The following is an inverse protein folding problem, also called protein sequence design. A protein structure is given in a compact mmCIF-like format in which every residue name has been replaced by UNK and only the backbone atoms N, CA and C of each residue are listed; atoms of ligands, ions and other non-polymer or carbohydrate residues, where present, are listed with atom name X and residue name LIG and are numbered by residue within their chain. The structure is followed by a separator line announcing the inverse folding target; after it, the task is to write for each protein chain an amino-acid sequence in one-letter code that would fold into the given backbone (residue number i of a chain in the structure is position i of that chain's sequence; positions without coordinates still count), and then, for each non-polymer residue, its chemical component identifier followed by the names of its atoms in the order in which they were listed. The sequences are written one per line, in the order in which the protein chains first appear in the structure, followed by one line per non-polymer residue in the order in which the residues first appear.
data_IF_079052460370
#
_entry.id   IF_079052460370
#
_cell.length_a   1.000
_cell.length_b   1.000
_cell.length_c   1.000
_cell.angle_alpha   90.00
_cell.angle_beta   90.00
_cell.angle_gamma   90.00
#
_symmetry.space_group_name_H-M   'P 1'
#
loop_
_entity.id
_entity.type
_entity.pdbx_description
1 polymer ?
#
# COMPACT_ATOMS: atom_id res chain seq x y z
N UNK A 1 -35.38 13.06 16.37
CA UNK A 1 -34.82 12.10 17.13
C UNK A 1 -33.65 11.65 16.36
N UNK A 2 -32.38 12.18 17.37
CA UNK A 2 -30.77 12.19 17.15
C UNK A 2 -30.37 10.31 17.06
N UNK A 3 -30.01 9.95 16.19
CA UNK A 3 -29.46 8.63 16.09
C UNK A 3 -27.84 8.96 16.78
N UNK A 4 -27.01 8.39 17.08
CA UNK A 4 -25.83 8.71 17.52
C UNK A 4 -24.84 8.03 16.37
N UNK A 5 -24.19 8.64 15.75
CA UNK A 5 -22.69 7.75 15.25
C UNK A 5 -21.83 6.68 15.41
N UNK A 6 -22.28 5.66 15.30
CA UNK A 6 -21.53 4.64 15.71
C UNK A 6 -19.94 4.71 15.10
N UNK A 7 -18.83 4.43 16.58
CA UNK A 7 -17.52 4.45 16.04
C UNK A 7 -17.29 3.27 14.92
N UNK A 8 -16.54 3.82 13.73
CA UNK A 8 -15.85 2.86 12.68
C UNK A 8 -15.72 1.46 13.25
N UNK A 9 -16.11 1.03 13.49
CA UNK A 9 -15.31 -0.60 13.80
C UNK A 9 -14.48 -0.82 12.54
N UNK A 10 -13.26 -1.25 12.35
CA UNK A 10 -12.37 -1.36 11.02
C UNK A 10 -13.17 -2.69 10.28
N UNK A 11 -13.61 -2.31 9.00
CA UNK A 11 -14.69 -3.13 8.06
C UNK A 11 -13.42 -4.31 8.44
N UNK A 12 -14.10 -5.78 8.48
CA UNK A 12 -13.83 -6.74 7.73
C UNK A 12 -14.04 -6.98 6.72
N UNK A 13 -12.80 -6.93 5.99
CA UNK A 13 -12.77 -7.33 4.74
C UNK A 13 -14.11 -7.75 3.58
N UNK A 14 -14.97 -6.81 2.90
CA UNK A 14 -15.77 -7.53 1.97
C UNK A 14 -15.02 -7.97 0.57
N UNK A 15 -16.08 -9.20 0.66
CA UNK A 15 -15.75 -10.12 -0.65
C UNK A 15 -15.74 -9.31 -1.86
N UNK A 16 -15.42 -10.37 -2.88
CA UNK A 16 -14.63 -9.74 -3.90
C UNK A 16 -16.44 -8.64 -5.62
N UNK A 17 -15.75 -8.03 -5.52
CA UNK A 17 -16.11 -7.02 -6.83
C UNK A 17 -15.15 -6.62 -7.79
N UNK A 18 -15.35 -7.37 -8.96
CA UNK A 18 -14.37 -6.95 -9.98
C UNK A 18 -13.39 -5.80 -10.13
N UNK A 19 -14.29 -4.77 -10.55
CA UNK A 19 -13.84 -2.87 -10.43
C UNK A 19 -13.34 -2.82 -8.36
N UNK A 20 -13.79 -3.27 -7.74
CA UNK A 20 -13.71 -3.21 -5.93
C UNK A 20 -12.44 -3.46 -5.81
N UNK A 21 -12.15 -4.75 -6.39
CA UNK A 21 -10.84 -5.30 -6.27
C UNK A 21 -9.49 -4.44 -6.42
N UNK A 22 -9.67 -4.18 -8.19
CA UNK A 22 -8.41 -3.43 -8.33
C UNK A 22 -8.24 -2.12 -7.40
N UNK A 23 -9.44 -1.74 -7.18
CA UNK A 23 -9.20 0.09 -6.81
C UNK A 23 -8.58 -0.32 -5.09
N UNK A 24 -8.64 -0.99 -4.71
CA UNK A 24 -8.61 -1.39 -3.26
C UNK A 24 -7.12 -1.78 -3.48
N UNK A 25 -6.97 -3.12 -4.09
CA UNK A 25 -5.44 -3.18 -4.30
C UNK A 25 -4.89 -1.64 -4.87
N UNK A 26 -4.95 -0.85 -5.49
CA UNK A 26 -4.53 0.16 -6.02
C UNK A 26 -4.48 1.42 -4.60
N UNK A 27 -5.15 1.24 -4.13
CA UNK A 27 -5.08 2.00 -2.59
C UNK A 27 -4.00 1.51 -1.63
N UNK A 28 -3.93 0.11 -1.66
CA UNK A 28 -2.95 -0.67 -1.19
C UNK A 28 -1.33 -0.14 -1.36
N UNK A 29 -1.37 -0.11 -2.38
CA UNK A 29 0.04 0.32 -3.33
C UNK A 29 0.41 1.39 -2.99
N UNK A 30 -0.43 2.20 -3.20
CA UNK A 30 -0.21 3.61 -3.35
C UNK A 30 -0.20 4.37 -1.50
N UNK A 31 -0.49 3.58 -0.36
CA UNK A 31 -0.30 3.65 0.95
C UNK A 31 1.33 3.08 0.78
N UNK A 32 1.85 2.12 0.34
CA UNK A 32 3.01 1.76 0.77
C UNK A 32 4.04 2.64 -0.22
N UNK A 33 3.70 3.28 -1.39
CA UNK A 33 4.21 4.62 -1.77
C UNK A 33 4.71 5.50 -1.03
N UNK A 34 3.38 5.92 -0.36
CA UNK A 34 3.48 7.27 0.83
C UNK A 34 4.55 7.05 1.96
N UNK A 35 4.54 5.97 2.38
CA UNK A 35 4.95 5.23 3.32
C UNK A 35 6.44 5.17 2.95
N UNK A 36 7.03 4.69 1.52
CA UNK A 36 8.54 4.96 1.17
C UNK A 36 9.46 6.72 1.03
N UNK A 37 7.95 7.26 0.87
CA UNK A 37 8.18 8.48 0.38
C UNK A 37 8.53 9.44 1.60
N UNK A 38 7.51 8.74 2.43
CA UNK A 38 7.95 9.48 4.23
C UNK A 38 9.60 9.22 4.44
N UNK A 39 9.74 7.76 4.57
CA UNK A 39 10.82 7.57 5.16
C UNK A 39 12.47 7.77 4.09
N UNK A 40 12.35 7.90 2.96
CA UNK A 40 13.72 9.10 1.94
C UNK A 40 13.36 10.09 2.38
N UNK A 41 12.17 10.76 2.77
CA UNK A 41 12.57 11.79 3.25
C UNK A 41 13.25 12.08 4.50
N UNK A 42 12.99 11.53 5.33
CA UNK A 42 13.85 10.98 6.55
C UNK A 42 15.05 10.48 6.71
N UNK A 43 15.16 10.03 5.91
CA UNK A 43 16.53 9.20 5.09
C UNK A 43 17.55 10.21 4.94
N UNK A 44 16.98 11.50 4.10
CA UNK A 44 17.66 12.44 3.69
C UNK A 44 17.85 13.33 4.88
N UNK A 45 16.94 13.72 5.99
CA UNK A 45 16.82 14.89 6.81
C UNK A 45 17.54 14.12 8.19
N UNK A 46 18.17 12.91 7.91
CA UNK A 46 18.81 12.53 8.89
C UNK A 46 20.24 11.77 8.95
N UNK A 47 20.53 11.80 7.36
CA UNK A 47 21.61 11.20 6.99
C UNK A 47 21.84 9.70 7.00
N UNK A 48 20.91 9.23 6.26
CA UNK A 48 21.01 7.76 6.50
C UNK A 48 22.06 7.29 5.25
N UNK A 49 22.56 6.07 5.71
CA UNK A 49 23.67 5.50 4.53
C UNK A 49 23.15 5.51 3.34
N UNK A 50 23.62 5.26 2.09
CA UNK A 50 23.72 5.03 1.18
C UNK A 50 22.71 3.41 0.72
N UNK A 51 23.04 3.03 1.44
CA UNK A 51 22.23 1.38 1.44
C UNK A 51 21.25 1.50 1.95
N UNK A 52 21.15 1.89 3.07
CA UNK A 52 19.40 1.97 3.41
C UNK A 52 18.81 2.86 2.52
N UNK A 53 19.34 4.24 2.24
CA UNK A 53 18.78 4.96 1.18
C UNK A 53 18.37 4.12 -0.46
N UNK A 54 19.11 3.11 -1.01
CA UNK A 54 18.62 2.63 -1.97
C UNK A 54 17.92 1.41 -1.83
N UNK A 55 17.86 0.89 -0.53
CA UNK A 55 16.76 -0.18 -0.40
C UNK A 55 15.14 0.59 -0.49
N UNK A 56 14.96 1.51 0.55
CA UNK A 56 13.89 2.55 0.51
C UNK A 56 13.38 2.64 -1.49
N UNK A 57 14.72 3.00 -1.53
CA UNK A 57 14.47 3.49 -3.27
C UNK A 57 13.82 2.37 -4.16
N UNK A 58 14.52 1.26 -3.84
CA UNK A 58 14.13 0.21 -4.54
C UNK A 58 12.70 -0.29 -4.72
N UNK A 59 12.07 -0.22 -3.19
CA UNK A 59 11.26 -0.40 -2.52
C UNK A 59 10.10 0.50 -2.97
N UNK A 60 10.38 1.82 -3.01
CA UNK A 60 9.25 2.28 -3.79
C UNK A 60 9.14 2.58 -5.27
N UNK A 61 9.96 1.90 -6.05
CA UNK A 61 10.17 2.03 -7.21
C UNK A 61 9.07 0.89 -8.43
N UNK A 62 9.61 -0.28 -7.23
CA UNK A 62 9.17 -1.77 -7.18
C UNK A 62 7.49 -1.39 -7.23
N UNK A 63 7.09 -0.49 -5.76
CA UNK A 63 5.65 -0.22 -5.97
C UNK A 63 5.06 0.79 -6.89
N UNK A 64 5.67 1.76 -7.52
CA UNK A 64 4.99 2.30 -8.92
C UNK A 64 5.12 1.57 -9.61
N UNK A 65 5.74 0.52 -9.99
CA UNK A 65 5.57 -0.21 -11.30
C UNK A 65 4.61 -1.60 -11.03
N UNK A 66 4.00 -1.77 -9.67
CA UNK A 66 3.24 -2.65 -9.22
C UNK A 66 1.38 -1.77 -9.27
N UNK A 67 1.74 -0.34 -9.23
CA UNK A 67 0.63 0.53 -9.37
C UNK A 67 0.32 0.68 -10.96
N UNK A 68 1.08 0.36 -11.87
CA UNK A 68 0.85 0.51 -12.97
C UNK A 68 0.49 -0.39 -13.82
N UNK A 69 1.17 -1.76 -13.27
CA UNK A 69 0.80 -2.81 -13.68
C UNK A 69 -0.72 -3.44 -13.45
N UNK A 70 -1.06 -2.82 -12.13
CA UNK A 70 -2.94 -2.86 -12.09
C UNK A 70 -3.45 -2.08 -13.11
N UNK A 71 -3.23 -1.65 -14.04
CA UNK A 71 -4.66 -0.98 -14.93
C UNK A 71 -4.77 -1.64 -16.05
N UNK A 72 -3.53 -2.96 -16.31
CA UNK A 72 -3.51 -3.72 -16.92
C UNK A 72 -4.18 -5.03 -16.53
N UNK A 73 -3.81 -5.54 -15.60
CA UNK A 73 -3.97 -6.97 -14.99
C UNK A 73 -5.25 -7.46 -14.75
N UNK A 74 -5.35 -8.83 -15.15
CA UNK A 74 -6.32 -9.62 -14.63
C UNK A 74 -6.52 -9.21 -13.30
N UNK A 75 -7.64 -10.62 -12.60
CA UNK A 75 -8.33 -10.34 -11.64
C UNK A 75 -7.66 -11.52 -10.69
N UNK A 76 -6.63 -12.23 -11.10
CA UNK A 76 -5.78 -13.27 -10.58
C UNK A 76 -4.57 -12.22 -10.15
N UNK A 77 -4.02 -12.00 -11.20
CA UNK A 77 -2.95 -10.72 -11.15
C UNK A 77 -3.31 -9.39 -10.01
N UNK A 78 -4.56 -9.34 -10.26
CA UNK A 78 -4.90 -8.05 -9.00
C UNK A 78 -4.77 -8.45 -7.31
N UNK A 79 -5.41 -10.01 -7.23
CA UNK A 79 -5.80 -10.25 -6.19
C UNK A 79 -4.83 -10.26 -5.90
N UNK A 80 -3.43 -10.90 -6.13
CA UNK A 80 -1.61 -11.49 -6.06
C UNK A 80 -1.21 -10.52 -5.09
N UNK A 81 -1.11 -8.99 -6.26
CA UNK A 81 -0.22 -7.68 -5.92
C UNK A 81 -1.69 -7.56 -4.61
N UNK A 82 -2.73 -7.48 -4.33
CA UNK A 82 -3.39 -6.67 -3.32
C UNK A 82 -2.93 -7.47 -1.62
N UNK A 83 -2.86 -8.94 -2.28
CA UNK A 83 -2.15 -9.67 -1.10
C UNK A 83 -0.78 -9.15 -0.51
N UNK A 84 0.13 -9.33 -1.66
CA UNK A 84 1.30 -8.54 -1.23
C UNK A 84 1.35 -7.38 -0.76
N UNK A 85 0.24 -6.76 -1.07
CA UNK A 85 0.77 -5.32 -0.66
C UNK A 85 0.06 -5.11 0.79
N UNK A 86 -1.26 -5.86 0.94
CA UNK A 86 -1.58 -5.98 2.39
C UNK A 86 -1.22 -6.58 3.53
N UNK A 87 0.21 -7.72 3.21
CA UNK A 87 0.92 -8.11 3.76
C UNK A 87 2.60 -6.89 4.17
N UNK A 88 2.52 -6.40 2.60
CA UNK A 88 3.72 -5.14 3.15
C UNK A 88 3.66 -4.05 4.19
N UNK A 89 1.89 -3.48 4.22
CA UNK A 89 1.88 -2.92 4.84
C UNK A 89 1.66 -3.12 6.26
N UNK A 90 1.32 -4.40 6.75
CA UNK A 90 1.51 -5.23 8.07
C UNK A 90 2.67 -4.85 8.23
N UNK A 91 3.66 -5.40 7.61
CA UNK A 91 5.33 -5.12 8.10
C UNK A 91 5.84 -3.58 8.33
N UNK A 92 5.33 -2.77 7.62
CA UNK A 92 5.69 -1.12 7.13
C UNK A 92 5.37 -0.68 8.66
N UNK A 93 3.64 -0.98 9.04
CA UNK A 93 3.16 -0.15 9.75
C UNK A 93 2.44 -1.21 11.44
N UNK A 94 3.04 -2.46 11.49
CA UNK A 94 3.41 -3.49 12.57
C UNK A 94 4.62 -3.28 13.27
N UNK A 95 5.60 -2.30 13.81
CA UNK A 95 6.60 -2.28 14.01
C UNK A 95 6.49 -1.15 15.03
#
# INVERSE_FOLDING_TARGET
MTSPLTPEEPTPWPLHQTGGDEEQAKQMVKEVIRWYNARLTEARDRGLDAETFDGLRAGRDQAVDDLDRLEDADEDETVQIAVAYAARLKELTGS
#
